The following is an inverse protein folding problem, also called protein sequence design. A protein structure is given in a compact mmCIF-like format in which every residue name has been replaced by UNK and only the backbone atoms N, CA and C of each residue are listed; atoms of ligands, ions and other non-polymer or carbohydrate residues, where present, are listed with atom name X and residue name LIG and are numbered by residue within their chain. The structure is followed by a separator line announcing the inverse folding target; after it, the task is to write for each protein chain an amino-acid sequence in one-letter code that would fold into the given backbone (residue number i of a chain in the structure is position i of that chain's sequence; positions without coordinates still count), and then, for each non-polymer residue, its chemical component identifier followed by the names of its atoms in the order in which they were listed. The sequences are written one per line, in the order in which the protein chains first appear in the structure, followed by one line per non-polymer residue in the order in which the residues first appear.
data_IF_473264505996
#
_entry.id   IF_473264505996
#
_cell.length_a   1.000
_cell.length_b   1.000
_cell.length_c   1.000
_cell.angle_alpha   90.00
_cell.angle_beta   90.00
_cell.angle_gamma   90.00
#
_symmetry.space_group_name_H-M   'P 1'
#
loop_
_entity.id
_entity.type
_entity.pdbx_description
1 polymer ?
#
# COMPACT_ATOMS: atom_id res chain seq x y z
N UNK A 1 -8.76 11.74 -2.41
CA UNK A 1 -8.23 10.69 -1.93
C UNK A 1 -7.80 9.99 -0.31
N UNK A 2 -8.76 8.90 0.28
CA UNK A 2 -8.94 8.93 1.71
C UNK A 2 -7.96 7.51 1.67
N UNK A 3 -6.51 7.84 3.12
CA UNK A 3 -6.30 7.07 3.07
C UNK A 3 -6.85 6.48 4.29
N UNK A 4 -6.89 4.83 4.59
CA UNK A 4 -7.17 4.11 5.31
C UNK A 4 -5.62 3.22 5.95
N UNK A 5 -5.46 3.22 7.31
CA UNK A 5 -4.71 2.54 8.21
C UNK A 5 -5.48 1.49 8.09
N UNK A 6 -5.08 0.21 7.67
CA UNK A 6 -5.06 -0.92 8.00
C UNK A 6 -4.58 -1.13 9.57
N UNK A 7 -5.31 -1.69 10.71
CA UNK A 7 -4.88 -2.34 11.97
C UNK A 7 -4.44 -4.10 11.80
N UNK A 8 -3.84 -4.31 12.46
CA UNK A 8 -3.23 -6.29 12.58
C UNK A 8 -4.61 -6.67 13.35
N UNK A 9 -5.97 -6.95 12.88
CA UNK A 9 -7.13 -7.48 13.26
C UNK A 9 -7.92 -7.38 12.88
N UNK A 10 -8.64 -8.83 12.35
CA UNK A 10 -10.17 -8.71 11.95
C UNK A 10 -11.04 -7.83 12.07
N UNK A 11 -11.42 -8.09 14.12
CA UNK A 11 -12.77 -6.82 14.30
C UNK A 11 -12.29 -5.98 15.15
N UNK A 12 -11.40 -5.37 15.55
CA UNK A 12 -11.21 -4.52 15.79
C UNK A 12 -10.91 -3.22 15.17
N UNK A 13 -11.08 -1.64 16.04
CA UNK A 13 -11.06 -0.51 15.42
C UNK A 13 -10.31 0.06 14.09
N UNK A 14 -10.57 0.39 12.91
CA UNK A 14 -9.88 0.14 12.09
C UNK A 14 -9.05 -1.57 11.00
N UNK A 15 -9.72 -2.20 11.86
CA UNK A 15 -9.37 -3.90 11.45
C UNK A 15 -9.69 -3.80 10.17
N UNK A 16 -9.30 -5.23 9.33
CA UNK A 16 -9.37 -5.67 8.10
C UNK A 16 -10.34 -5.74 7.90
N UNK A 17 -11.80 -6.14 8.80
CA UNK A 17 -13.67 -6.02 7.99
C UNK A 17 -13.80 -4.71 7.91
N UNK A 18 -12.98 -4.04 8.57
CA UNK A 18 -14.10 -2.38 8.62
C UNK A 18 -13.28 -1.85 7.55
N UNK A 19 -12.02 -1.90 7.29
CA UNK A 19 -11.27 -1.84 5.70
C UNK A 19 -11.97 -1.78 4.54
N UNK A 20 -12.21 -3.47 4.49
CA UNK A 20 -13.35 -3.76 3.52
C UNK A 20 -14.71 -3.13 3.92
N UNK A 21 -15.70 -2.55 4.53
CA UNK A 21 -16.47 -1.96 4.89
C UNK A 21 -16.12 -0.71 4.40
N UNK A 22 -15.09 -0.16 4.86
CA UNK A 22 -15.10 1.77 4.43
C UNK A 22 -14.67 1.64 2.88
N UNK A 23 -13.98 0.49 2.06
CA UNK A 23 -13.48 0.68 0.74
C UNK A 23 -14.36 0.66 -0.19
N UNK A 24 -15.21 -0.49 0.01
CA UNK A 24 -16.41 -0.89 -0.71
C UNK A 24 -17.83 0.39 -0.47
N UNK A 25 -17.64 0.88 0.48
CA UNK A 25 -18.29 2.58 0.79
C UNK A 25 -18.01 3.53 -0.46
N UNK A 26 -16.39 3.96 -0.09
CA UNK A 26 -15.90 4.96 -0.80
C UNK A 26 -16.07 4.66 -2.83
N UNK A 27 -15.89 3.41 -2.62
CA UNK A 27 -15.92 2.93 -4.54
C UNK A 27 -17.40 3.35 -4.70
N UNK A 28 -18.12 3.03 -3.92
CA UNK A 28 -19.68 2.82 -4.32
C UNK A 28 -20.34 4.50 -4.62
N UNK A 29 -19.57 5.28 -3.97
CA UNK A 29 -19.63 6.71 -3.69
C UNK A 29 -18.70 7.22 -4.89
N UNK A 30 -17.67 6.50 -5.76
CA UNK A 30 -17.30 7.36 -6.68
C UNK A 30 -15.87 7.90 -6.31
N UNK A 31 -15.48 7.67 -4.97
CA UNK A 31 -13.81 8.48 -4.68
C UNK A 31 -13.15 7.45 -4.40
N UNK A 32 -11.60 7.75 -4.61
CA UNK A 32 -10.61 6.69 -4.63
C UNK A 32 -9.82 6.68 -2.99
N UNK A 33 -9.66 5.14 -3.09
CA UNK A 33 -9.20 5.07 -1.59
C UNK A 33 -7.89 4.14 -1.62
N UNK A 34 -7.29 4.78 -0.65
CA UNK A 34 -5.64 3.95 -0.31
C UNK A 34 -5.52 3.43 1.08
N UNK A 35 -5.10 2.21 0.53
CA UNK A 35 -5.03 1.16 1.73
C UNK A 35 -3.51 0.58 2.71
N UNK A 36 -3.92 1.49 3.79
CA UNK A 36 -2.03 1.02 3.97
C UNK A 36 -1.94 -0.18 4.89
N UNK A 37 -0.98 -0.88 4.59
CA UNK A 37 -1.28 -2.23 4.93
C UNK A 37 0.29 -2.46 5.78
N UNK A 38 0.76 -1.06 6.29
CA UNK A 38 2.25 -1.92 6.89
C UNK A 38 2.21 -2.34 8.44
N UNK A 39 1.12 -1.89 8.83
CA UNK A 39 1.13 -2.52 10.05
C UNK A 39 0.70 -4.18 10.08
N UNK A 40 -0.13 -4.51 8.67
CA UNK A 40 -0.28 -6.18 8.93
C UNK A 40 0.87 -6.98 9.42
N UNK A 41 1.40 -8.36 9.99
CA UNK A 41 2.19 -8.88 9.84
C UNK A 41 2.41 -9.49 8.88
N UNK A 42 3.75 -10.01 8.95
CA UNK A 42 4.33 -10.39 7.42
C UNK A 42 3.90 -12.16 7.56
N UNK A 43 3.34 -12.56 6.04
CA UNK A 43 3.51 -13.77 5.69
C UNK A 43 3.91 -15.03 6.46
N UNK A 44 3.36 -15.82 7.07
CA UNK A 44 4.22 -16.98 8.17
C UNK A 44 4.14 -16.39 9.53
N UNK A 45 4.07 -15.08 9.71
CA UNK A 45 3.78 -15.06 11.03
C UNK A 45 3.17 -15.71 12.26
N UNK A 46 3.47 -15.87 12.83
CA UNK A 46 1.94 -16.53 13.93
C UNK A 46 1.49 -15.77 14.99
N UNK A 47 0.49 -15.62 15.41
CA UNK A 47 -0.57 -15.25 16.07
C UNK A 47 -0.05 -15.51 17.70
N UNK A 48 0.52 -16.39 18.29
CA UNK A 48 0.55 -17.12 19.44
C UNK A 48 -0.28 -17.97 19.30
N UNK A 49 -1.27 -18.60 18.39
CA UNK A 49 -2.77 -19.02 18.73
C UNK A 49 -2.62 -20.11 17.60
N UNK A 50 -1.61 -20.83 17.17
CA UNK A 50 -1.58 -21.61 15.83
C UNK A 50 -2.22 -20.76 14.50
N UNK A 51 -2.07 -19.61 14.09
CA UNK A 51 -2.76 -19.31 13.37
C UNK A 51 -1.74 -18.30 12.36
N UNK A 52 -2.13 -19.00 11.36
CA UNK A 52 -0.28 -18.05 10.61
C UNK A 52 -1.16 -17.39 9.21
N UNK A 53 -0.40 -16.03 9.68
CA UNK A 53 -0.55 -14.64 8.42
C UNK A 53 -0.52 -14.99 7.15
N UNK A 54 -1.30 -14.61 6.06
CA UNK A 54 -1.07 -14.85 4.45
C UNK A 54 -0.33 -13.92 4.45
N UNK A 55 -0.42 -12.49 5.28
CA UNK A 55 0.59 -11.13 4.89
C UNK A 55 -0.47 -10.21 4.19
N UNK A 56 0.24 -9.01 3.82
CA UNK A 56 -0.37 -8.22 3.17
C UNK A 56 -0.84 -7.84 2.04
N UNK A 57 -0.09 -9.02 1.17
CA UNK A 57 0.04 -9.22 -0.17
C UNK A 57 -1.51 -9.82 -0.68
N UNK A 58 -1.53 -10.87 -0.11
CA UNK A 58 -2.60 -11.95 -0.24
C UNK A 58 -3.96 -10.69 0.52
N UNK A 59 -4.07 -10.06 1.63
CA UNK A 59 -5.22 -8.82 1.61
C UNK A 59 -5.93 -8.10 0.59
N UNK A 60 -3.86 -7.18 0.27
CA UNK A 60 -4.34 -6.40 -0.77
C UNK A 60 -5.15 -6.49 -1.92
N UNK A 61 -5.28 -8.27 -2.49
CA UNK A 61 -6.10 -8.78 -3.82
C UNK A 61 -7.51 -8.95 -3.48
N UNK A 62 -7.87 -8.97 -2.40
CA UNK A 62 -9.21 -8.19 -1.79
C UNK A 62 -9.63 -6.99 -2.32
N UNK A 63 -9.40 -6.22 -1.74
CA UNK A 63 -9.06 -4.74 -2.59
C UNK A 63 -9.37 -4.66 -4.01
N UNK A 64 -8.27 -5.15 -4.47
CA UNK A 64 -9.04 -5.76 -5.94
C UNK A 64 -9.78 -5.73 -6.37
N UNK A 65 -10.41 -6.59 -5.81
CA UNK A 65 -11.60 -7.34 -6.30
C UNK A 65 -12.52 -7.03 -5.71
N UNK A 66 -12.91 -5.99 -4.73
CA UNK A 66 -13.67 -5.33 -4.25
C UNK A 66 -14.00 -3.84 -4.96
N UNK A 67 -12.86 -3.60 -5.85
CA UNK A 67 -13.32 -2.26 -7.04
C UNK A 67 -13.19 -3.03 -8.21
N UNK A 68 -12.93 -4.33 -8.96
CA UNK A 68 -13.41 -5.27 -9.95
C UNK A 68 -15.02 -5.54 -10.05
N UNK A 69 -15.58 -5.99 -8.62
CA UNK A 69 -16.84 -6.38 -8.28
C UNK A 69 -17.79 -4.92 -8.34
N UNK A 70 -17.69 -4.23 -8.19
CA UNK A 70 -17.98 -3.14 -8.00
C UNK A 70 -18.37 -1.89 -9.19
N UNK A 71 -17.15 -1.69 -9.85
CA UNK A 71 -17.18 -1.16 -11.07
C UNK A 71 -17.88 -1.95 -12.16
N UNK A 72 -17.94 -2.80 -11.76
CA UNK A 72 -19.03 -3.70 -12.86
C UNK A 72 -20.29 -3.55 -13.06
N UNK A 73 -20.90 -3.20 -11.80
CA UNK A 73 -22.21 -2.82 -11.45
C UNK A 73 -22.17 -1.44 -12.23
N UNK A 74 -21.86 -0.98 -12.94
CA UNK A 74 -22.40 -0.10 -14.09
C UNK A 74 -22.47 1.30 -13.75
N UNK A 75 -22.36 1.94 -12.41
CA UNK A 75 -22.57 3.31 -12.53
C UNK A 75 -21.53 4.04 -11.98
N UNK A 76 -20.54 3.51 -11.27
CA UNK A 76 -19.14 4.26 -10.65
C UNK A 76 -17.96 3.65 -11.74
N UNK A 77 -17.59 4.55 -12.74
CA UNK A 77 -16.80 4.10 -13.27
C UNK A 77 -15.10 4.69 -13.21
N UNK A 78 -15.01 5.19 -12.02
CA UNK A 78 -13.67 5.96 -11.61
C UNK A 78 -13.56 5.66 -9.98
N UNK A 79 -13.57 4.06 -9.77
CA UNK A 79 -13.22 3.85 -8.33
C UNK A 79 -11.73 4.05 -9.02
N UNK A 80 -10.85 4.01 -7.85
CA UNK A 80 -9.44 3.67 -7.46
C UNK A 80 -9.04 3.34 -6.35
N UNK A 81 -8.46 2.36 -6.33
CA UNK A 81 -7.86 1.40 -5.01
C UNK A 81 -6.22 1.73 -5.93
N UNK A 82 -5.31 2.57 -4.56
CA UNK A 82 -3.70 2.26 -4.16
C UNK A 82 -3.76 1.49 -2.87
N UNK A 83 -2.64 0.59 -3.15
CA UNK A 83 -2.02 -0.56 -2.08
C UNK A 83 -0.67 0.63 -1.87
N UNK A 84 -1.05 0.64 -0.17
CA UNK A 84 0.49 0.92 0.47
C UNK A 84 1.20 0.28 1.42
N UNK A 85 2.38 0.22 1.18
CA UNK A 85 3.48 -0.61 2.11
C UNK A 85 4.44 -0.09 2.18
N UNK A 86 5.37 -0.15 3.66
CA UNK A 86 6.58 0.60 4.12
C UNK A 86 7.56 -0.27 3.09
N UNK A 87 8.66 0.69 3.09
CA UNK A 87 9.83 -0.54 2.22
C UNK A 87 10.92 -1.63 2.86
N UNK A 88 10.36 -1.07 4.50
CA UNK A 88 10.92 -1.62 5.60
C UNK A 88 9.75 -2.78 6.03
N UNK A 89 8.64 -3.18 5.44
CA UNK A 89 7.85 -4.01 5.74
C UNK A 89 8.62 -5.76 5.54
N UNK A 90 8.24 -6.76 5.64
CA UNK A 90 9.30 -8.35 5.89
C UNK A 90 8.68 -8.78 4.64
N UNK A 91 7.07 -8.26 3.85
CA UNK A 91 6.73 -8.47 2.06
C UNK A 91 7.37 -8.08 1.33
N UNK A 92 8.05 -7.16 1.38
CA UNK A 92 8.24 -5.76 0.55
C UNK A 92 8.31 -6.64 -0.61
N UNK A 93 9.23 -7.59 -0.94
CA UNK A 93 9.70 -8.34 -2.04
C UNK A 93 8.64 -8.92 -3.03
N UNK A 94 7.66 -9.36 -2.01
CA UNK A 94 6.44 -10.16 -2.84
C UNK A 94 5.88 -9.20 -2.79
N UNK A 95 5.69 -7.68 -2.46
CA UNK A 95 4.60 -7.06 -2.69
C UNK A 95 5.23 -6.08 -4.32
N UNK A 96 6.67 -6.05 -4.40
CA UNK A 96 7.14 -5.58 -5.38
C UNK A 96 6.64 -6.00 -6.38
N UNK A 97 6.83 -7.60 -6.53
CA UNK A 97 6.78 -8.40 -7.54
C UNK A 97 5.68 -9.13 -7.88
N UNK A 98 4.80 -8.80 -7.39
CA UNK A 98 3.19 -8.38 -7.75
C UNK A 98 3.40 -8.65 -8.87
N UNK A 99 2.48 -9.00 -9.80
CA UNK A 99 2.34 -8.96 -11.68
C UNK A 99 0.56 -7.77 -11.55
N UNK A 100 0.66 -7.52 -12.41
CA UNK A 100 -0.53 -6.69 -12.69
C UNK A 100 -1.94 -7.66 -12.89
N UNK A 101 -1.89 -8.88 -13.43
CA UNK A 101 -2.21 -10.21 -13.11
C UNK A 101 -3.37 -10.16 -11.70
N UNK A 102 -2.01 -9.82 -10.54
CA UNK A 102 -2.47 -10.31 -9.25
C UNK A 102 -3.39 -9.66 -8.67
N UNK A 103 -3.35 -8.24 -8.80
CA UNK A 103 -4.01 -6.95 -8.54
C UNK A 103 -4.01 -5.78 -9.64
N UNK A 104 -5.08 -6.24 -10.67
CA UNK A 104 -5.19 -5.85 -12.00
C UNK A 104 -5.82 -4.60 -11.74
N UNK A 105 -6.77 -4.18 -10.49
CA UNK A 105 -7.48 -3.36 -10.20
C UNK A 105 -7.34 -2.58 -9.25
N UNK A 106 -5.80 -2.70 -8.62
CA UNK A 106 -5.33 -1.70 -7.22
C UNK A 106 -4.02 -1.68 -8.05
N UNK A 107 -3.55 -0.20 -7.57
CA UNK A 107 -1.88 0.26 -7.79
C UNK A 107 -1.25 0.08 -6.56
N UNK A 108 -0.06 0.55 -7.07
CA UNK A 108 0.58 -0.42 -5.45
C UNK A 108 1.37 0.62 -5.34
N UNK A 109 1.53 1.34 -4.41
CA UNK A 109 2.90 2.27 -3.80
C UNK A 109 3.93 1.76 -2.62
N UNK A 110 5.17 2.23 -2.78
CA UNK A 110 6.35 1.89 -1.68
C UNK A 110 6.16 3.39 -1.04
N UNK A 111 5.75 3.29 0.43
CA UNK A 111 6.35 4.53 1.17
C UNK A 111 7.96 3.93 1.65
N UNK A 112 8.43 5.16 1.62
CA UNK A 112 9.59 5.36 2.26
C UNK A 112 10.29 6.71 2.68
N UNK A 113 11.06 7.05 3.62
CA UNK A 113 11.95 8.36 3.58
C UNK A 113 13.22 7.68 3.03
N UNK A 114 13.89 8.98 3.06
CA UNK A 114 15.27 9.05 2.84
C UNK A 114 16.27 8.11 4.06
N UNK A 115 15.78 7.76 5.30
CA UNK A 115 16.35 7.21 5.89
C UNK A 115 16.05 5.49 5.61
N UNK A 116 14.80 5.38 5.56
CA UNK A 116 14.18 4.04 5.42
C UNK A 116 15.32 3.80 3.69
N UNK A 117 15.61 4.17 3.09
CA UNK A 117 15.73 3.68 1.94
C UNK A 117 17.20 3.39 1.69
N UNK A 118 18.09 4.31 2.46
CA UNK A 118 19.12 4.26 2.79
C UNK A 118 19.38 2.76 3.62
N UNK A 119 18.48 2.12 4.63
CA UNK A 119 18.62 1.32 5.58
C UNK A 119 18.02 -0.20 4.47
N UNK A 120 17.47 0.05 3.34
CA UNK A 120 17.34 -1.28 2.54
C UNK A 120 18.05 -1.98 2.18
N UNK A 121 18.15 -3.24 2.03
CA UNK A 121 18.72 -3.82 1.40
C UNK A 121 19.02 -3.65 -0.24
N UNK A 122 20.05 -4.41 -0.58
CA UNK A 122 20.36 -3.98 -2.25
C UNK A 122 19.04 -4.88 -2.98
N UNK A 123 18.98 -6.22 -2.59
CA UNK A 123 17.67 -6.54 -3.29
C UNK A 123 16.30 -6.06 -3.06
N UNK A 124 16.01 -5.32 -2.19
CA UNK A 124 14.96 -4.83 -1.99
C UNK A 124 14.78 -3.38 -3.14
N UNK A 125 15.86 -2.60 -3.07
CA UNK A 125 16.26 -1.32 -4.22
C UNK A 125 16.04 -2.19 -5.15
N UNK A 126 16.72 -2.79 -5.48
CA UNK A 126 16.85 -3.21 -7.00
C UNK A 126 15.50 -3.89 -7.57
N UNK A 127 15.10 -4.38 -6.52
CA UNK A 127 13.27 -5.09 -7.13
C UNK A 127 12.41 -3.49 -7.15
N UNK A 128 12.18 -2.65 -6.67
CA UNK A 128 11.80 -1.41 -5.95
C UNK A 128 12.17 -0.48 -7.48
N UNK A 129 13.39 -0.64 -7.95
CA UNK A 129 13.87 -0.11 -8.93
C UNK A 129 13.25 -0.32 -9.95
N UNK A 130 13.31 -1.83 -10.41
CA UNK A 130 12.64 -2.63 -11.45
C UNK A 130 11.21 -3.01 -11.60
N UNK A 131 10.54 -2.43 -10.08
CA UNK A 131 9.18 -2.42 -10.50
C UNK A 131 8.73 -0.90 -10.96
N UNK A 132 9.37 0.19 -10.27
CA UNK A 132 8.88 1.30 -10.78
C UNK A 132 9.19 1.34 -12.71
N UNK A 133 10.66 0.81 -13.28
CA UNK A 133 10.56 0.93 -14.39
C UNK A 133 9.77 -0.07 -15.49
N UNK A 134 9.39 -0.99 -15.02
CA UNK A 134 8.04 -1.59 -15.36
C UNK A 134 6.92 -0.71 -15.39
N UNK A 135 6.45 0.27 -14.82
CA UNK A 135 5.84 1.04 -14.42
C UNK A 135 4.24 0.08 -13.33
N UNK A 136 4.85 -0.53 -12.69
CA UNK A 136 4.08 -1.20 -11.78
C UNK A 136 4.14 -0.94 -10.53
N UNK A 137 5.32 0.26 -9.74
CA UNK A 137 5.44 0.20 -8.75
C UNK A 137 5.38 2.01 -8.98
N UNK A 138 4.69 2.87 -7.79
CA UNK A 138 5.27 4.22 -7.40
C UNK A 138 5.50 4.32 -6.10
N UNK A 139 6.31 5.57 -5.86
CA UNK A 139 7.11 5.85 -4.70
C UNK A 139 5.91 7.15 -3.87
N UNK A 140 6.01 7.21 -2.28
CA UNK A 140 5.12 8.02 -1.84
C UNK A 140 6.71 8.33 -0.68
N UNK A 141 6.97 9.29 -0.84
CA UNK A 141 7.68 10.03 0.44
C UNK A 141 6.69 10.13 1.60
N UNK A 142 6.97 9.54 3.10
CA UNK A 142 6.18 9.82 3.82
C UNK A 142 6.85 11.04 4.94
N UNK A 143 6.10 11.80 5.29
CA UNK A 143 6.48 12.83 6.33
C UNK A 143 5.22 12.94 7.52
N UNK A 144 5.56 13.57 8.48
CA UNK A 144 4.71 13.61 9.36
C UNK A 144 4.47 15.10 9.26
N UNK A 145 3.27 15.80 9.65
CA UNK A 145 2.49 17.20 9.52
C UNK A 145 2.71 17.97 10.87
N UNK A 146 2.59 19.09 11.62
CA UNK A 146 2.89 19.09 12.58
C UNK A 146 1.86 18.73 14.21
N UNK A 147 0.94 18.25 13.79
CA UNK A 147 0.39 17.20 14.02
C UNK A 147 0.64 15.76 14.82
N UNK A 148 1.48 15.23 14.05
CA UNK A 148 2.44 13.92 14.28
C UNK A 148 1.62 13.38 13.01
N UNK A 149 0.76 13.58 12.58
CA UNK A 149 -0.31 12.65 11.01
C UNK A 149 0.72 12.08 10.17
N UNK A 150 0.94 11.32 9.18
CA UNK A 150 1.46 11.04 8.36
C UNK A 150 0.89 11.64 7.11
N UNK A 151 1.98 11.87 6.49
CA UNK A 151 1.34 12.86 4.78
C UNK A 151 2.45 11.96 3.66
N UNK A 152 1.23 11.67 2.98
CA UNK A 152 1.90 10.78 1.92
C UNK A 152 2.42 11.12 0.12
N UNK A 153 3.21 11.75 -0.02
CA UNK A 153 3.59 12.33 -1.03
C UNK A 153 3.86 11.83 -2.44
N UNK A 154 2.97 11.78 -3.56
CA UNK A 154 3.72 10.85 -4.85
C UNK A 154 4.84 11.70 -5.37
N UNK A 155 5.99 11.12 -5.09
CA UNK A 155 7.27 11.08 -5.91
C UNK A 155 7.42 10.37 -7.21
N UNK A 156 8.33 11.07 -8.11
CA UNK A 156 9.43 10.19 -8.95
C UNK A 156 10.38 9.62 -8.83
N UNK A 157 11.07 9.19 -9.17
CA UNK A 157 12.52 8.18 -8.48
C UNK A 157 13.27 9.57 -8.45
N UNK A 158 13.12 10.10 -9.48
CA UNK A 158 14.81 11.43 -9.86
C UNK A 158 14.81 12.46 -9.01
N UNK A 159 13.42 12.48 -8.21
CA UNK A 159 12.82 13.47 -7.04
C UNK A 159 13.15 13.33 -6.32
N UNK A 160 13.10 11.90 -5.57
CA UNK A 160 13.43 11.22 -4.45
C UNK A 160 14.82 11.41 -4.61
N UNK A 161 15.49 10.59 -5.35
CA UNK A 161 17.12 10.69 -5.06
C UNK A 161 17.68 11.94 -5.25
N UNK A 162 17.27 12.92 -5.74
CA UNK A 162 17.92 14.38 -5.81
C UNK A 162 17.78 14.60 -4.13
N UNK A 163 16.52 14.67 -3.88
CA UNK A 163 15.85 15.36 -2.43
C UNK A 163 16.19 14.34 -1.02
N UNK A 164 17.36 13.28 -1.33
CA UNK A 164 17.81 12.58 -0.20
C UNK A 164 18.46 13.57 0.54
N UNK A 165 18.11 13.71 1.92
CA UNK A 165 18.30 14.88 2.92
C UNK A 165 18.11 15.83 3.51
N UNK A 166 17.65 16.37 1.81
CA UNK A 166 16.75 17.71 1.73
C UNK A 166 15.33 17.64 1.89
N UNK A 167 14.63 18.40 2.91
CA UNK A 167 13.19 18.42 2.46
C UNK A 167 12.64 19.13 1.42
N UNK A 168 12.50 18.86 0.75
CA UNK A 168 11.39 19.54 -0.57
C UNK A 168 10.29 19.52 -0.46
N UNK A 169 9.87 20.58 -0.06
CA UNK A 169 8.66 20.62 -0.61
C UNK A 169 7.90 20.90 -1.70
#
# INVERSE_FOLDING_TARGET
CTVFNVEDSMEGPNGIEKSWRFCSHALRNGAGVAMHLSKLRGRGSDNGKGLVSSGPCSFGQIYSMLNQTLRRGGVYKNGAVVLHLDINHPDILEFVNMTRADVPWAKRCVNLTSLMWDGANDEVKEAVLAGISRGDIWLAKIRSDQFGRRIYANVCLEVFLRSRGTCLL
#
